data_IF_059261495072
#
_entry.id   IF_059261495072
#
_cell.length_a   1.000
_cell.length_b   1.000
_cell.length_c   1.000
_cell.angle_alpha   90.00
_cell.angle_beta   90.00
_cell.angle_gamma   90.00
#
_symmetry.space_group_name_H-M   'P 1'
#
loop_
_entity.id
_entity.type
_entity.pdbx_description
1 polymer ?
#
# COMPACT_ATOMS: atom_id res chain seq x y z
N UNK A 1 -0.25 -22.37 22.61
CA UNK A 1 -1.19 -22.05 23.13
C UNK A 1 -0.35 -21.01 24.08
N UNK A 2 -0.37 -19.65 24.29
CA UNK A 2 0.53 -18.67 24.47
C UNK A 2 -0.47 -17.70 25.68
N UNK A 3 -0.03 -17.96 26.58
CA UNK A 3 -0.54 -17.58 28.00
C UNK A 3 -0.65 -16.17 27.68
N UNK A 4 -1.65 -15.31 28.01
CA UNK A 4 -1.74 -14.07 28.14
C UNK A 4 -1.10 -13.75 29.70
N UNK A 5 0.30 -13.50 29.87
CA UNK A 5 0.63 -13.52 31.44
C UNK A 5 0.44 -11.72 31.16
N UNK A 6 -0.22 -11.40 31.83
CA UNK A 6 -0.77 -9.90 32.52
C UNK A 6 0.84 -9.87 33.34
N UNK A 7 1.69 -9.61 32.64
CA UNK A 7 2.99 -9.22 33.71
C UNK A 7 2.33 -8.01 34.73
N UNK A 8 2.51 -7.56 35.70
CA UNK A 8 1.81 -6.72 36.68
C UNK A 8 3.13 -6.59 37.14
N UNK A 9 4.17 -5.85 36.50
CA UNK A 9 5.19 -5.39 37.67
C UNK A 9 5.07 -4.41 38.24
N UNK A 10 4.52 -4.06 39.60
CA UNK A 10 4.37 -2.77 40.21
C UNK A 10 6.02 -2.39 40.97
N UNK A 11 5.94 -0.81 39.86
CA UNK A 11 7.14 -0.50 40.12
C UNK A 11 6.55 1.24 40.93
N UNK A 12 6.50 1.79 41.83
CA UNK A 12 6.23 2.59 42.42
C UNK A 12 5.14 3.41 42.51
N UNK A 13 4.39 3.93 42.89
CA UNK A 13 3.58 4.78 43.15
C UNK A 13 2.25 4.63 41.65
N UNK A 14 1.38 3.94 41.77
CA UNK A 14 0.48 3.95 41.27
C UNK A 14 0.28 3.78 39.72
N UNK A 15 1.58 2.99 39.21
CA UNK A 15 1.72 3.16 37.93
C UNK A 15 1.72 1.59 37.44
N UNK A 16 1.01 1.11 36.48
CA UNK A 16 0.77 -0.25 35.64
C UNK A 16 1.60 -0.30 34.53
N UNK A 17 1.98 -1.68 34.30
CA UNK A 17 2.90 -2.18 32.90
C UNK A 17 1.57 -2.71 32.31
N UNK A 18 1.38 -2.38 31.37
CA UNK A 18 0.70 -3.20 30.42
C UNK A 18 0.85 -3.61 29.29
N UNK A 19 1.06 -4.50 28.85
CA UNK A 19 1.50 -5.28 27.24
C UNK A 19 0.34 -5.50 26.43
N UNK A 20 -0.05 -4.66 25.16
CA UNK A 20 -0.77 -4.91 24.33
C UNK A 20 -0.34 -5.48 22.89
N UNK A 21 -0.40 -6.89 22.41
CA UNK A 21 -0.13 -7.52 21.00
C UNK A 21 1.11 -8.39 21.72
N UNK A 22 1.82 -8.98 20.52
CA UNK A 22 1.48 -9.26 19.07
C UNK A 22 0.36 -9.66 18.73
N UNK A 23 -0.80 -10.17 19.42
CA UNK A 23 -1.49 -10.81 19.06
C UNK A 23 -2.50 -10.80 20.03
N UNK A 24 -3.45 -9.15 19.21
CA UNK A 24 -4.47 -8.64 19.82
C UNK A 24 -5.35 -8.15 19.13
N UNK A 25 -6.74 -8.02 19.03
CA UNK A 25 -7.53 -7.27 17.94
C UNK A 25 -7.45 -6.00 17.41
N UNK A 26 -7.09 -5.23 18.81
CA UNK A 26 -6.87 -3.45 18.31
C UNK A 26 -5.69 -3.49 18.18
N UNK A 27 -4.63 -4.16 17.70
CA UNK A 27 -3.17 -3.64 17.64
C UNK A 27 -2.96 -3.64 15.39
N UNK A 28 -4.48 -4.25 14.65
CA UNK A 28 -4.64 -4.18 13.59
C UNK A 28 -2.94 -4.80 13.11
N UNK A 29 -2.77 -6.03 12.93
CA UNK A 29 -1.71 -6.68 12.93
C UNK A 29 -0.69 -7.31 13.96
N UNK A 30 0.43 -7.87 13.87
CA UNK A 30 1.61 -7.91 15.02
C UNK A 30 2.29 -7.07 15.49
N UNK A 31 1.82 -6.18 16.07
CA UNK A 31 2.34 -5.04 16.77
C UNK A 31 2.64 -5.51 18.46
N UNK A 32 3.35 -4.81 19.36
CA UNK A 32 3.46 -5.14 19.81
C UNK A 32 3.30 -3.31 20.79
N UNK A 33 2.94 -3.29 21.85
CA UNK A 33 3.13 -1.61 22.64
C UNK A 33 3.49 -1.81 23.96
N UNK A 34 4.06 -2.05 24.46
CA UNK A 34 4.03 -1.61 26.15
C UNK A 34 4.29 -0.46 26.95
N UNK A 35 3.39 -0.45 27.95
CA UNK A 35 2.60 0.55 28.34
C UNK A 35 3.14 0.92 29.85
N UNK A 36 3.49 2.16 30.45
CA UNK A 36 3.14 2.26 31.98
C UNK A 36 1.88 3.11 31.88
N UNK A 37 0.97 2.61 32.52
CA UNK A 37 -0.46 3.57 32.69
C UNK A 37 -0.82 3.80 34.07
N UNK A 38 -0.96 4.99 34.03
CA UNK A 38 -1.47 5.53 35.78
C UNK A 38 -3.14 5.45 35.48
N UNK A 39 -4.08 5.17 36.02
CA UNK A 39 -5.37 4.79 35.94
C UNK A 39 -5.68 4.75 34.50
N UNK A 40 -6.27 5.56 33.44
CA UNK A 40 -6.56 5.20 32.74
C UNK A 40 -5.58 6.21 31.40
N UNK A 41 -4.68 6.94 31.78
CA UNK A 41 -3.48 7.75 31.49
C UNK A 41 -2.46 6.95 31.14
N UNK A 42 -1.95 7.14 29.96
CA UNK A 42 -0.50 6.22 29.61
C UNK A 42 0.47 7.23 29.93
N UNK A 43 1.32 6.97 30.54
CA UNK A 43 2.49 8.05 30.42
C UNK A 43 3.42 7.72 29.93
N UNK A 44 3.97 6.55 29.65
CA UNK A 44 5.24 6.07 29.02
C UNK A 44 4.77 4.87 28.17
N UNK A 45 5.44 4.76 26.57
CA UNK A 45 4.34 3.99 25.82
C UNK A 45 5.94 3.76 25.19
N UNK A 46 6.37 2.08 24.64
CA UNK A 46 7.55 1.48 23.86
C UNK A 46 6.81 0.44 23.04
N UNK A 47 7.40 0.55 21.83
CA UNK A 47 6.91 -0.08 20.74
C UNK A 47 8.34 -0.65 20.37
N UNK A 48 7.41 -2.11 19.87
CA UNK A 48 8.14 -3.27 19.24
C UNK A 48 7.53 -3.81 18.28
N UNK A 49 8.52 -3.90 17.04
CA UNK A 49 7.89 -4.72 15.71
C UNK A 49 8.99 -5.26 15.39
N UNK A 50 8.58 -6.29 13.93
CA UNK A 50 9.77 -7.60 13.91
C UNK A 50 9.20 -8.53 13.49
N UNK A 51 7.48 -9.18 14.40
CA UNK A 51 6.96 -10.10 14.00
C UNK A 51 6.59 -10.75 12.83
N UNK A 52 6.32 -9.88 11.90
CA UNK A 52 6.12 -10.64 10.59
C UNK A 52 7.24 -9.93 9.60
N UNK A 53 8.34 -10.11 10.38
CA UNK A 53 10.26 -9.66 9.47
C UNK A 53 9.79 -10.91 7.82
N UNK A 54 10.58 -10.73 7.02
CA UNK A 54 10.61 -11.82 6.44
C UNK A 54 11.86 -11.62 5.83
N UNK A 55 12.65 -10.45 5.65
CA UNK A 55 13.48 -10.38 5.26
C UNK A 55 13.53 -10.62 3.50
N UNK A 56 12.63 -9.64 2.98
CA UNK A 56 12.49 -9.27 1.92
C UNK A 56 13.57 -8.53 1.14
N UNK A 57 14.53 -7.95 1.60
CA UNK A 57 15.75 -7.11 1.25
C UNK A 57 16.65 -8.11 1.09
N UNK A 58 16.86 -9.13 1.63
CA UNK A 58 17.70 -9.93 1.84
C UNK A 58 17.48 -11.42 1.11
N UNK A 59 16.38 -11.61 1.17
CA UNK A 59 15.65 -12.48 -0.04
C UNK A 59 15.57 -11.78 -1.44
N UNK A 60 15.81 -10.66 -2.22
CA UNK A 60 15.81 -10.10 -3.03
C UNK A 60 17.20 -10.39 -3.55
N UNK A 61 18.17 -10.63 -2.52
CA UNK A 61 19.76 -10.22 -3.10
C UNK A 61 20.15 -12.18 -4.03
N UNK A 62 19.12 -12.63 -3.36
CA UNK A 62 18.86 -14.28 -4.06
C UNK A 62 17.83 -14.57 -5.17
N UNK A 63 17.21 -13.81 -5.39
CA UNK A 63 16.03 -13.96 -6.39
C UNK A 63 16.32 -12.72 -7.85
N UNK A 64 16.14 -13.01 -8.95
CA UNK A 64 16.14 -12.69 -10.40
C UNK A 64 14.97 -11.54 -9.95
N UNK A 65 14.94 -10.40 -10.76
CA UNK A 65 14.50 -9.15 -10.95
C UNK A 65 13.09 -9.36 -10.80
N UNK A 66 12.82 -10.57 -11.71
CA UNK A 66 11.41 -11.07 -12.51
C UNK A 66 10.95 -11.81 -11.19
N UNK A 67 11.69 -12.56 -10.16
CA UNK A 67 11.13 -13.31 -9.42
C UNK A 67 11.11 -12.23 -7.86
N UNK A 68 11.63 -11.39 -8.07
CA UNK A 68 10.85 -10.35 -6.58
C UNK A 68 10.25 -9.97 -6.50
N UNK A 69 9.34 -9.33 -7.91
CA UNK A 69 8.10 -9.41 -8.15
C UNK A 69 7.21 -9.49 -7.15
N UNK A 70 7.18 -11.09 -7.16
CA UNK A 70 6.65 -12.07 -6.19
C UNK A 70 6.43 -11.97 -4.93
N UNK A 71 7.54 -11.21 -4.22
CA UNK A 71 7.90 -10.90 -3.08
C UNK A 71 7.29 -9.36 -2.69
N UNK A 72 7.29 -8.58 -3.16
CA UNK A 72 6.65 -7.61 -3.90
C UNK A 72 4.99 -6.88 -3.10
N UNK A 73 4.52 -8.00 -3.94
CA UNK A 73 2.84 -7.97 -3.13
C UNK A 73 2.69 -8.17 -1.89
N UNK A 74 3.65 -8.59 -1.22
CA UNK A 74 3.50 -9.29 0.58
C UNK A 74 3.99 -8.19 1.22
N UNK A 75 4.46 -6.78 1.03
CA UNK A 75 4.74 -5.51 1.61
C UNK A 75 3.73 -5.10 2.25
N UNK A 76 2.96 -4.20 1.27
CA UNK A 76 1.57 -3.87 1.73
C UNK A 76 0.50 -5.18 0.94
N UNK A 77 0.01 -5.57 1.56
CA UNK A 77 -0.57 -7.00 0.78
C UNK A 77 -2.21 -6.60 1.11
N UNK A 78 -2.57 -5.36 1.41
CA UNK A 78 -4.21 -4.65 0.88
C UNK A 78 -3.93 -4.26 -0.43
N UNK A 79 -2.58 -3.50 -0.92
CA UNK A 79 -2.55 -3.06 -2.03
C UNK A 79 -1.28 -3.37 -2.87
N UNK A 80 -1.07 -4.63 -3.50
CA UNK A 80 -0.32 -5.38 -3.69
C UNK A 80 0.41 -4.74 -5.02
N UNK A 81 -0.89 -4.76 -5.84
CA UNK A 81 -0.41 -3.80 -7.42
C UNK A 81 0.08 -2.59 -7.12
N UNK A 82 -0.02 -1.87 -6.58
CA UNK A 82 1.07 -0.95 -6.08
C UNK A 82 2.34 -1.15 -5.86
N UNK A 83 2.41 -2.24 -5.13
CA UNK A 83 3.83 -2.78 -5.07
C UNK A 83 4.33 -3.14 -5.92
N UNK A 84 3.98 -3.86 -6.96
CA UNK A 84 4.47 -4.38 -8.08
C UNK A 84 4.91 -3.58 -8.86
N UNK A 85 3.76 -2.30 -9.23
CA UNK A 85 4.26 -1.49 -9.98
C UNK A 85 5.03 -0.45 -10.03
N UNK A 86 5.35 -0.55 -8.08
CA UNK A 86 6.50 0.96 -7.65
C UNK A 86 8.29 -0.18 -8.02
N UNK A 87 8.08 -1.27 -7.73
CA UNK A 87 9.12 -1.95 -7.81
C UNK A 87 9.41 -2.22 -9.81
N UNK A 88 8.51 -2.71 -10.30
CA UNK A 88 8.22 -2.83 -11.92
C UNK A 88 9.23 -0.96 -12.38
N UNK A 89 8.56 -0.19 -11.87
CA UNK A 89 9.14 1.56 -12.67
C UNK A 89 10.56 1.65 -12.13
N UNK A 90 10.67 1.13 -10.23
CA UNK A 90 12.41 1.68 -10.21
C UNK A 90 12.95 0.43 -11.24
N UNK A 91 12.87 -1.14 -11.59
CA UNK A 91 13.91 -1.28 -12.68
C UNK A 91 13.81 -1.11 -13.91
N UNK A 92 12.69 -0.70 -14.18
CA UNK A 92 12.12 -0.32 -15.99
C UNK A 92 13.02 0.93 -15.96
N UNK A 93 13.11 1.79 -14.79
CA UNK A 93 14.30 3.18 -14.52
C UNK A 93 15.30 2.82 -15.02
N UNK A 94 16.07 2.19 -14.14
CA UNK A 94 17.48 1.39 -13.86
C UNK A 94 17.75 0.76 -15.59
N UNK A 95 16.85 0.14 -16.38
CA UNK A 95 17.32 -0.18 -17.21
C UNK A 95 17.20 0.70 -18.77
N UNK A 96 16.31 1.36 -18.32
CA UNK A 96 16.11 2.92 -19.70
C UNK A 96 14.66 2.21 -20.29
N UNK A 97 14.26 1.02 -19.93
CA UNK A 97 13.05 0.42 -20.55
C UNK A 97 11.70 1.84 -20.45
N UNK A 98 11.15 2.06 -21.69
CA UNK A 98 9.95 2.39 -21.37
C UNK A 98 8.83 1.49 -21.64
N UNK A 99 7.80 1.50 -21.18
CA UNK A 99 6.57 0.02 -21.35
C UNK A 99 5.53 1.18 -22.64
N UNK A 100 4.87 -0.56 -23.15
CA UNK A 100 3.68 0.53 -23.88
C UNK A 100 2.72 1.46 -23.31
N UNK A 101 2.23 2.43 -23.70
CA UNK A 101 0.76 3.35 -23.81
C UNK A 101 0.09 2.53 -23.34
N UNK A 102 -0.46 1.57 -23.63
CA UNK A 102 -1.74 1.02 -22.86
C UNK A 102 -1.13 0.04 -21.97
N UNK A 103 -0.02 -0.63 -21.19
CA UNK A 103 0.43 -1.33 -20.14
C UNK A 103 -0.02 0.38 -19.19
N UNK A 104 0.65 1.27 -19.64
CA UNK A 104 0.46 2.25 -18.37
C UNK A 104 -0.48 2.28 -18.05
N UNK A 105 -1.45 2.46 -18.78
CA UNK A 105 -3.37 2.58 -18.87
C UNK A 105 -3.81 1.71 -17.65
N UNK A 106 -3.41 0.59 -18.55
CA UNK A 106 -4.17 -0.39 -17.30
C UNK A 106 -3.22 -0.28 -15.96
N UNK A 107 -2.07 0.07 -15.83
CA UNK A 107 -1.27 -0.31 -14.52
C UNK A 107 -1.97 1.06 -13.52
N UNK A 108 -2.49 2.22 -14.36
CA UNK A 108 -2.77 3.54 -13.53
C UNK A 108 -4.13 3.04 -13.25
N UNK A 109 -4.87 2.69 -13.77
CA UNK A 109 -6.34 1.83 -13.34
C UNK A 109 -6.48 0.90 -11.92
N UNK A 110 -5.31 -0.18 -12.34
CA UNK A 110 -5.20 -1.09 -11.07
C UNK A 110 -4.40 -0.44 -9.70
N UNK A 111 -3.91 0.82 -10.33
CA UNK A 111 -3.23 1.34 -9.12
C UNK A 111 -4.34 1.45 -7.99
N UNK A 112 -5.31 2.62 -9.02
CA UNK A 112 -5.91 3.72 -8.01
C UNK A 112 -7.00 3.19 -7.66
N UNK A 113 -7.73 1.52 -7.84
CA UNK A 113 -8.31 -0.02 -7.54
C UNK A 113 -8.13 -0.67 -6.47
N UNK A 114 -6.67 -0.57 -6.06
CA UNK A 114 -6.20 -0.95 -5.28
C UNK A 114 -5.55 -0.18 -4.24
N UNK A 115 -5.99 1.05 -4.36
CA UNK A 115 -6.06 2.07 -3.53
C UNK A 115 -7.42 2.39 -2.69
N UNK A 116 -8.29 2.57 -3.29
CA UNK A 116 -9.08 2.25 -2.91
C UNK A 116 -9.44 1.12 -2.10
N UNK A 117 -9.59 -0.28 -2.45
CA UNK A 117 -9.71 -1.71 -1.82
C UNK A 117 -8.84 -0.92 -0.42
N UNK A 118 -7.61 -0.85 -0.30
CA UNK A 118 -7.12 -0.26 0.85
C UNK A 118 -7.77 0.91 2.23
N UNK A 119 -8.11 2.02 1.51
CA UNK A 119 -8.74 2.59 2.09
C UNK A 119 -10.14 2.10 2.33
N UNK A 120 -10.97 1.08 1.83
CA UNK A 120 -11.49 0.55 2.05
C UNK A 120 -11.65 0.00 3.21
N UNK A 121 -10.88 -0.80 3.44
CA UNK A 121 -10.11 -1.62 4.69
C UNK A 121 -10.08 -0.82 5.83
N UNK A 122 -9.05 0.38 5.35
CA UNK A 122 -8.64 1.28 6.61
C UNK A 122 -9.80 1.77 7.23
N UNK A 123 -10.68 2.40 6.07
CA UNK A 123 -12.11 3.45 6.57
C UNK A 123 -13.16 2.19 7.81
N UNK A 124 -13.06 1.27 7.08
CA UNK A 124 -14.01 0.06 7.76
C UNK A 124 -13.26 -0.70 9.36
N UNK A 125 -12.47 -0.56 9.32
CA UNK A 125 -11.94 -1.22 10.41
C UNK A 125 -11.52 0.38 11.78
N UNK A 126 -11.17 1.21 11.22
CA UNK A 126 -11.31 2.06 12.01
C UNK A 126 -13.00 2.48 12.39
N UNK A 127 -13.34 3.07 11.23
CA UNK A 127 -14.76 2.73 12.09
C UNK A 127 -15.34 1.65 12.99
N UNK A 128 -15.54 0.78 12.85
CA UNK A 128 -15.62 -0.50 13.41
C UNK A 128 -14.76 -0.39 15.09
N UNK A 129 -13.50 -0.26 15.13
CA UNK A 129 -13.03 -0.35 16.36
C UNK A 129 -13.30 0.54 17.67
N UNK A 130 -14.11 2.08 16.54
CA UNK A 130 -15.07 2.70 17.69
C UNK A 130 -16.45 2.53 17.87
N UNK A 131 -16.50 1.54 17.43
CA UNK A 131 -17.72 0.47 17.83
C UNK A 131 -19.00 0.72 16.79
N UNK A 132 -18.78 1.17 14.99
CA UNK A 132 -19.28 1.17 14.19
C UNK A 132 -19.35 0.19 13.33
N UNK A 133 -19.52 -0.97 13.50
CA UNK A 133 -19.31 -2.60 12.85
C UNK A 133 -19.87 -2.64 11.57
N UNK A 134 -21.52 -1.62 11.61
CA UNK A 134 -22.14 -2.03 10.39
C UNK A 134 -20.94 -1.42 8.95
N UNK A 135 -20.16 -0.18 9.54
CA UNK A 135 -19.61 -0.07 8.42
C UNK A 135 -18.62 -0.75 7.62
N UNK A 136 -17.82 -1.26 8.72
CA UNK A 136 -16.71 -2.79 8.04
C UNK A 136 -17.61 -3.14 6.85
N UNK A 137 -19.16 -4.04 7.55
CA UNK A 137 -19.77 -4.79 6.04
C UNK A 137 -20.00 -3.68 5.07
N UNK A 138 -20.27 -2.74 4.79
CA UNK A 138 -20.12 -2.14 4.08
C UNK A 138 -18.97 -1.73 2.72
N UNK A 139 -18.00 -1.72 3.78
CA UNK A 139 -16.74 -1.36 2.75
C UNK A 139 -16.29 -3.12 2.71
N UNK A 140 -16.26 -3.80 3.11
CA UNK A 140 -15.85 -5.20 2.52
C UNK A 140 -16.62 -5.72 1.03
N UNK A 141 -18.22 -5.41 1.25
CA UNK A 141 -18.75 -5.56 0.12
C UNK A 141 -18.47 -5.18 -1.09
N UNK A 142 -18.00 -3.64 -1.21
CA UNK A 142 -17.25 -3.01 -2.20
C UNK A 142 -15.68 -3.75 -2.70
N UNK A 143 -15.06 -4.02 -1.69
CA UNK A 143 -13.78 -4.95 -1.58
C UNK A 143 -13.87 -5.84 -2.34
N UNK A 144 -15.16 -6.69 -2.06
CA UNK A 144 -14.97 -7.98 -2.39
C UNK A 144 -15.32 -8.00 -4.35
N UNK A 145 -16.31 -6.73 -4.43
CA UNK A 145 -16.46 -6.48 -5.88
C UNK A 145 -14.77 -6.69 -6.73
N UNK A 146 -14.20 -5.83 -5.75
CA UNK A 146 -12.81 -5.24 -6.72
C UNK A 146 -12.16 -6.60 -6.82
N UNK A 147 -12.16 -7.16 -5.75
CA UNK A 147 -10.95 -8.74 -5.90
C UNK A 147 -12.25 -9.45 -6.79
N UNK A 148 -13.13 -9.57 -7.23
CA UNK A 148 -14.05 -10.26 -8.04
C UNK A 148 -13.41 -9.60 -9.72
N UNK A 149 -13.23 -8.54 -10.11
CA UNK A 149 -12.12 -7.33 -11.28
C UNK A 149 -11.09 -8.01 -10.88
N UNK A 150 -9.80 -7.86 -10.45
CA UNK A 150 -8.70 -8.28 -9.89
C UNK A 150 -8.56 -10.21 -10.33
N UNK A 151 -9.30 -10.80 -10.22
CA UNK A 151 -9.27 -12.02 -10.28
C UNK A 151 -9.55 -12.03 -11.94
N UNK A 152 -10.43 -11.61 -11.95
CA UNK A 152 -11.08 -11.90 -13.66
C UNK A 152 -10.23 -10.85 -14.24
N UNK A 153 -9.09 -9.93 -14.03
CA UNK A 153 -7.76 -9.88 -14.52
C UNK A 153 -6.05 -10.34 -14.39
N UNK A 154 -6.33 -11.04 -13.02
CA UNK A 154 -5.04 -11.19 -12.61
C UNK A 154 -4.83 -12.87 -12.53
N UNK A 155 -6.04 -13.22 -12.42
CA UNK A 155 -6.32 -14.85 -11.96
C UNK A 155 -6.23 -15.18 -10.49
N UNK A 156 -6.06 -13.85 -9.63
CA UNK A 156 -5.71 -14.11 -8.16
C UNK A 156 -6.63 -12.94 -7.20
N UNK A 157 -6.97 -13.18 -6.20
CA UNK A 157 -7.80 -12.28 -5.48
C UNK A 157 -6.71 -11.47 -4.54
N UNK A 158 -5.64 -11.57 -4.04
CA UNK A 158 -4.36 -10.67 -2.97
C UNK A 158 -3.66 -10.33 -3.75
N UNK A 159 -3.21 -11.77 -3.57
CA UNK A 159 -1.40 -11.62 -4.26
C UNK A 159 -1.23 -11.86 -5.88
N UNK A 160 -1.15 -10.80 -6.49
CA UNK A 160 -1.65 -10.87 -7.65
C UNK A 160 -0.19 -11.24 -8.52
N UNK A 161 0.93 -10.33 -8.57
CA UNK A 161 2.27 -10.64 -9.21
C UNK A 161 1.65 -10.33 -10.87
N UNK A 162 1.18 -9.46 -10.82
CA UNK A 162 -0.09 -9.16 -12.58
C UNK A 162 1.05 -7.96 -12.99
N UNK A 163 2.51 -7.48 -12.76
CA UNK A 163 3.17 -6.31 -13.28
C UNK A 163 3.87 -6.94 -13.11
N UNK A 164 4.53 -6.71 -14.89
CA UNK A 164 5.93 -7.47 -15.35
C UNK A 164 7.02 -6.44 -15.38
N UNK A 165 8.02 -6.55 -15.24
CA UNK A 165 8.88 -5.56 -16.10
C UNK A 165 8.96 -5.23 -17.24
N UNK A 166 8.79 -4.63 -18.08
CA UNK A 166 8.39 -4.02 -19.17
C UNK A 166 6.80 -3.99 -19.90
N UNK A 167 6.20 -4.93 -18.89
CA UNK A 167 4.43 -5.06 -19.62
C UNK A 167 3.41 -5.56 -18.17
N UNK A 168 2.17 -6.09 -18.26
CA UNK A 168 2.15 -7.12 -17.92
C UNK A 168 1.26 -8.05 -17.88
N UNK A 169 1.13 -9.15 -16.98
CA UNK A 169 0.92 -10.49 -17.59
C UNK A 169 -0.04 -11.04 -18.30
N UNK A 170 -0.92 -10.44 -18.19
CA UNK A 170 -2.55 -10.45 -19.19
C UNK A 170 -3.15 -9.06 -19.54
N UNK A 171 -3.76 -9.15 -20.68
CA UNK A 171 -4.56 -7.86 -21.37
C UNK A 171 -5.79 -8.20 -20.44
N UNK A 172 -6.52 -7.40 -20.57
CA UNK A 172 -7.89 -6.97 -19.59
C UNK A 172 -8.82 -7.98 -20.54
N UNK A 173 -10.02 -8.71 -19.64
CA UNK A 173 -10.67 -9.49 -20.19
C UNK A 173 -11.91 -8.70 -20.99
N UNK A 174 -12.72 -9.49 -21.64
CA UNK A 174 -13.98 -8.92 -22.37
C UNK A 174 -15.14 -8.04 -21.08
N UNK A 175 -15.54 -6.84 -21.01
CA UNK A 175 -16.78 -6.82 -20.68
C UNK A 175 -15.65 -5.90 -19.16
N UNK A 176 -14.33 -5.85 -19.05
CA UNK A 176 -14.28 -5.12 -17.89
C UNK A 176 -14.51 -3.67 -17.37
N UNK A 177 -14.36 -2.78 -18.94
CA UNK A 177 -14.74 -1.40 -18.66
C UNK A 177 -16.41 -1.56 -17.94
N UNK A 178 -16.85 -2.35 -18.03
CA UNK A 178 -18.59 -2.45 -17.86
C UNK A 178 -18.40 -2.73 -16.21
N UNK A 179 -17.86 -3.81 -16.14
CA UNK A 179 -17.75 -4.40 -14.59
C UNK A 179 -16.99 -3.29 -13.69
N UNK A 180 -16.06 -2.61 -14.01
CA UNK A 180 -15.41 -1.15 -13.70
C UNK A 180 -16.13 -0.08 -12.87
N UNK A 181 -17.14 0.53 -14.96
CA UNK A 181 -18.41 1.72 -13.94
C UNK A 181 -19.00 1.34 -13.01
N UNK A 182 -19.86 -0.29 -12.91
CA UNK A 182 -21.08 -0.75 -12.21
C UNK A 182 -19.96 -0.62 -10.41
N UNK A 183 -18.84 -1.10 -10.73
CA UNK A 183 -18.05 -1.22 -9.50
C UNK A 183 -17.99 0.13 -8.71
N UNK A 184 -17.79 1.45 -9.23
CA UNK A 184 -17.15 2.84 -9.05
C UNK A 184 -18.66 3.32 -8.85
N UNK A 185 -19.82 2.97 -9.35
CA UNK A 185 -20.90 3.69 -9.12
C UNK A 185 -21.41 3.05 -7.77
N UNK A 186 -21.50 1.75 -7.35
CA UNK A 186 -20.91 1.00 -6.23
C UNK A 186 -20.74 1.39 -4.73
N UNK A 187 -19.20 1.97 -5.05
CA UNK A 187 -18.63 2.45 -4.12
C UNK A 187 -18.72 3.84 -4.31
N UNK A 188 -18.78 4.72 -4.69
CA UNK A 188 -19.23 6.39 -4.51
C UNK A 188 -20.31 6.43 -3.90
N UNK A 189 -21.44 5.48 -4.23
CA UNK A 189 -22.22 5.37 -3.04
C UNK A 189 -22.26 5.16 -1.23
N UNK A 190 -21.08 4.10 -1.09
CA UNK A 190 -20.90 3.56 -0.14
C UNK A 190 -19.67 4.63 0.30
N UNK A 191 -18.64 5.21 -0.32
CA UNK A 191 -18.08 6.36 0.44
C UNK A 191 -19.25 7.45 0.62
N UNK A 192 -20.13 8.30 -0.12
CA UNK A 192 -21.07 9.22 0.66
C UNK A 192 -21.83 8.61 1.95
N UNK A 193 -22.39 7.11 1.81
CA UNK A 193 -22.82 6.91 3.11
C UNK A 193 -21.76 6.68 4.24
N UNK A 194 -20.56 6.74 4.08
CA UNK A 194 -19.85 6.52 4.88
C UNK A 194 -19.47 7.98 5.47
N UNK A 195 -19.30 9.13 4.28
CA UNK A 195 -19.30 10.35 5.25
C UNK A 195 -20.50 10.85 5.71
N UNK A 196 -21.98 10.86 5.16
CA UNK A 196 -23.41 10.95 6.03
C UNK A 196 -23.05 10.24 7.52
N UNK A 197 -22.80 9.25 7.55
CA UNK A 197 -22.79 8.66 9.04
C UNK A 197 -21.82 8.77 9.79
N UNK A 198 -20.62 9.74 9.48
CA UNK A 198 -19.22 9.73 10.41
C UNK A 198 -19.12 11.23 10.45
N UNK A 199 -19.30 12.29 9.08
CA UNK A 199 -18.78 13.40 9.54
C UNK A 199 -19.78 14.21 10.70
N UNK A 200 -20.91 14.39 11.20
CA UNK A 200 -21.95 14.67 12.24
C UNK A 200 -21.83 14.14 13.21
N UNK A 201 -21.19 12.82 13.03
CA UNK A 201 -22.08 11.73 14.57
C UNK A 201 -21.07 12.03 15.62
N UNK A 202 -21.72 12.47 16.58
CA UNK A 202 -21.15 12.99 18.03
C UNK A 202 -20.42 12.15 18.79
N UNK A 203 -20.50 10.68 18.64
CA UNK A 203 -19.39 9.45 19.26
C UNK A 203 -18.32 9.28 18.53
N UNK A 204 -18.79 9.36 16.96
CA UNK A 204 -17.25 9.36 16.51
C UNK A 204 -16.39 10.91 15.94
N UNK A 205 -16.66 11.99 16.37
CA UNK A 205 -16.52 13.40 16.35
C UNK A 205 -15.75 13.33 17.73
N UNK A 206 -16.22 12.88 19.38
CA UNK A 206 -15.83 12.97 20.57
C UNK A 206 -14.66 12.28 21.01
N UNK A 207 -14.23 10.46 19.60
CA UNK A 207 -13.42 9.90 20.20
C UNK A 207 -12.18 10.17 18.81
N UNK A 208 -12.39 11.31 17.76
CA UNK A 208 -11.17 11.16 16.63
C UNK A 208 -10.94 12.39 16.68
N UNK A 209 -11.92 13.67 17.31
CA UNK A 209 -11.10 15.01 17.37
C UNK A 209 -10.62 15.36 18.21
N UNK A 210 -9.26 16.29 17.51
CA UNK A 210 -8.21 16.61 18.81
C UNK A 210 -6.89 15.58 19.09
N UNK A 211 -7.80 14.01 18.57
CA UNK A 211 -6.96 12.67 19.37
C UNK A 211 -5.99 12.73 18.19
N UNK A 212 -4.64 12.81 18.81
CA UNK A 212 -3.29 11.89 18.04
C UNK A 212 -2.85 13.23 16.93
N UNK A 213 -2.84 14.18 17.18
CA UNK A 213 -2.60 15.40 16.65
C UNK A 213 -1.00 15.66 16.71
N UNK A 214 -1.08 15.20 15.30
CA UNK A 214 0.77 15.86 14.08
C UNK A 214 0.80 17.15 13.95
N UNK A 215 1.79 18.00 14.36
CA UNK A 215 1.67 18.57 13.54
C UNK A 215 2.73 19.20 12.52
N UNK A 216 2.63 19.90 11.23
CA UNK A 216 3.54 19.68 10.22
C UNK A 216 4.86 19.63 10.20
N UNK A 217 5.71 20.52 11.69
CA UNK A 217 7.27 20.47 11.83
C UNK A 217 7.23 19.34 12.15
N UNK A 218 6.34 18.08 13.58
CA UNK A 218 6.68 16.73 13.19
C UNK A 218 6.69 15.78 12.07
N UNK A 219 5.76 16.06 10.86
CA UNK A 219 5.85 15.57 9.76
C UNK A 219 6.76 15.61 8.82
N UNK A 220 7.17 16.92 9.29
CA UNK A 220 8.68 17.28 8.35
C UNK A 220 10.33 16.34 9.14
N UNK A 221 9.95 16.72 10.65
CA UNK A 221 10.92 16.17 11.68
C UNK A 221 10.70 14.34 11.19
N UNK A 222 9.69 13.64 11.15
CA UNK A 222 9.69 12.01 11.10
C UNK A 222 10.07 11.54 9.55
N UNK A 223 9.60 12.53 8.37
CA UNK A 223 9.71 12.02 7.42
C UNK A 223 8.19 11.67 6.64
N UNK A 224 6.91 11.84 7.26
CA UNK A 224 5.89 11.18 7.40
C UNK A 224 5.37 11.66 6.04
N UNK A 225 4.59 10.84 5.48
CA UNK A 225 4.26 10.81 4.01
C UNK A 225 2.94 10.08 3.81
N UNK A 226 1.91 10.88 2.93
CA UNK A 226 1.02 10.46 2.25
C UNK A 226 -0.69 10.56 3.39
N UNK A 227 -1.29 10.21 3.73
CA UNK A 227 -2.74 10.38 4.03
C UNK A 227 -2.21 11.13 5.94
N UNK A 228 -1.25 10.33 6.28
CA UNK A 228 -0.90 10.90 7.64
C UNK A 228 -0.60 12.94 7.15
N UNK A 229 0.71 12.92 6.05
CA UNK A 229 1.21 14.00 5.74
C UNK A 229 0.03 15.01 5.60
N UNK A 230 -0.74 14.76 4.69
CA UNK A 230 -1.86 15.28 3.62
C UNK A 230 -2.89 15.59 5.35
N UNK A 231 -2.90 15.19 5.98
CA UNK A 231 -3.96 15.62 7.38
C UNK A 231 -3.70 16.72 8.03
N UNK A 232 -1.84 16.71 8.25
CA UNK A 232 -1.38 17.91 8.90
C UNK A 232 -0.83 19.06 7.98
N UNK A 233 -1.63 19.04 6.74
CA UNK A 233 -1.19 20.36 5.96
C UNK A 233 0.13 19.82 5.24
N UNK A 234 0.87 18.89 4.94
CA UNK A 234 1.63 18.26 3.66
C UNK A 234 1.25 18.08 2.70
N UNK A 235 0.96 19.47 1.51
CA UNK A 235 0.69 19.21 0.37
C UNK A 235 1.65 18.36 -0.67
N UNK A 236 2.04 17.45 -0.29
CA UNK A 236 2.85 16.27 -1.09
C UNK A 236 2.45 14.72 -1.79
N UNK A 237 2.25 15.02 -2.55
CA UNK A 237 1.65 13.89 -3.45
C UNK A 237 2.73 13.63 -4.65
N UNK A 238 3.32 12.10 -4.65
CA UNK A 238 3.89 11.67 -5.66
C UNK A 238 3.48 11.87 -7.28
N UNK A 239 2.37 11.54 -7.21
CA UNK A 239 1.54 11.85 -8.73
C UNK A 239 1.23 12.78 -9.04
N UNK A 240 1.76 14.25 -8.57
CA UNK A 240 1.83 15.51 -9.33
C UNK A 240 2.75 15.57 -8.45
N UNK A 241 3.77 15.37 -8.09
CA UNK A 241 5.17 16.34 -8.00
C UNK A 241 6.25 15.15 -8.72
N UNK A 242 6.19 14.00 -8.57
CA UNK A 242 6.98 12.94 -9.71
C UNK A 242 6.09 12.24 -10.59
N UNK A 243 5.09 12.68 -11.57
CA UNK A 243 4.04 12.33 -12.21
C UNK A 243 5.23 10.61 -13.19
N UNK A 244 4.72 9.89 -13.00
CA UNK A 244 4.60 8.47 -13.51
C UNK A 244 3.41 7.79 -14.07
N UNK A 245 3.60 6.72 -14.94
CA UNK A 245 2.87 6.25 -16.06
C UNK A 245 1.71 7.74 -16.57
N UNK A 246 0.59 7.52 -16.06
CA UNK A 246 -0.71 8.25 -16.91
C UNK A 246 -1.19 9.84 -16.15
N UNK A 247 0.13 9.77 -15.02
CA UNK A 247 -0.52 11.09 -13.48
C UNK A 247 -0.75 12.29 -14.11
N UNK A 248 0.50 12.59 -15.12
CA UNK A 248 0.40 13.89 -15.70
C UNK A 248 -0.79 14.45 -16.55
N UNK A 249 -1.48 12.95 -17.41
CA UNK A 249 -2.59 13.45 -18.08
C UNK A 249 -4.36 13.71 -17.30
N UNK A 250 -4.02 13.17 -16.13
CA UNK A 250 -5.18 12.89 -15.52
C UNK A 250 -5.68 14.13 -14.61
N UNK A 251 -6.44 14.16 -14.11
CA UNK A 251 -7.20 15.65 -13.52
C UNK A 251 -7.70 15.32 -11.94
N UNK A 252 -6.93 15.59 -10.88
CA UNK A 252 -7.59 15.36 -9.87
C UNK A 252 -6.94 16.48 -8.68
N UNK A 253 -7.10 16.60 -7.61
CA UNK A 253 -6.72 16.86 -6.37
C UNK A 253 -6.34 16.69 -5.61
N UNK A 254 -5.00 17.12 -4.65
CA UNK A 254 -4.70 16.34 -3.51
C UNK A 254 -5.80 17.13 -2.70
N UNK A 255 -6.12 16.48 -1.87
CA UNK A 255 -6.69 16.54 -0.25
C UNK A 255 -5.75 16.50 0.96
N UNK A 256 -5.80 18.67 1.03
CA UNK A 256 -5.22 18.76 2.46
C UNK A 256 -5.85 19.19 3.75
N UNK A 257 -5.45 18.87 4.15
CA UNK A 257 -6.79 19.08 6.00
C UNK A 257 -5.34 19.84 6.99
N UNK A 258 -5.39 20.31 7.35
CA UNK A 258 -4.52 21.10 8.35
C UNK A 258 -4.18 20.91 10.17
N UNK A 259 -5.47 20.21 10.79
CA UNK A 259 -6.20 20.08 11.69
C UNK A 259 -4.87 18.75 12.63
N UNK A 260 -4.56 17.89 11.62
CA UNK A 260 -3.38 16.59 12.36
C UNK A 260 -3.87 15.47 13.07
N UNK A 261 -5.30 15.12 13.18
CA UNK A 261 -5.94 14.97 13.96
C UNK A 261 -6.60 13.42 13.38
N UNK A 262 -7.06 12.68 14.22
CA UNK A 262 -7.31 11.36 13.67
C UNK A 262 -8.44 11.82 12.97
N UNK A 263 -9.44 12.65 12.91
CA UNK A 263 -10.53 12.73 12.14
C UNK A 263 -10.15 13.43 10.46
N UNK A 264 -8.54 14.25 10.96
CA UNK A 264 -8.68 14.68 9.57
C UNK A 264 -7.78 13.12 8.55
N UNK A 265 -7.36 12.64 9.12
CA UNK A 265 -6.91 11.33 8.54
C UNK A 265 -7.69 10.56 8.01
N UNK A 266 -9.09 10.31 8.97
CA UNK A 266 -9.74 9.70 8.13
C UNK A 266 -10.66 10.59 7.08
N UNK A 267 -10.97 11.79 6.87
CA UNK A 267 -11.37 12.99 5.91
C UNK A 267 -10.75 12.84 4.86
N UNK A 268 -9.60 12.95 5.00
CA UNK A 268 -8.35 13.07 3.52
C UNK A 268 -8.76 11.35 2.93
N UNK A 269 -8.55 10.21 3.68
CA UNK A 269 -9.16 8.96 2.65
C UNK A 269 -10.29 9.06 2.37
N UNK A 270 -11.18 9.43 3.23
CA UNK A 270 -12.52 10.01 2.14
C UNK A 270 -12.47 10.42 1.09
N UNK A 271 -11.83 11.61 0.89
CA UNK A 271 -11.66 12.25 -0.23
C UNK A 271 -10.58 11.80 -1.20
N UNK A 272 -9.61 10.90 -0.75
CA UNK A 272 -8.91 10.36 -1.61
C UNK A 272 -9.72 9.16 -2.40
N UNK A 273 -10.54 8.41 -1.89
CA UNK A 273 -11.21 7.53 -2.70
C UNK A 273 -12.04 8.14 -3.62
N UNK A 274 -12.50 9.31 -3.47
CA UNK A 274 -13.90 10.34 -4.97
C UNK A 274 -12.61 10.30 -5.59
N UNK A 275 -11.36 11.10 -5.13
CA UNK A 275 -10.13 11.34 -6.47
C UNK A 275 -10.05 9.82 -6.96
N UNK A 276 -9.45 9.14 -6.47
CA UNK A 276 -9.24 7.78 -7.40
C UNK A 276 -10.67 6.99 -7.68
N UNK A 277 -11.64 7.13 -7.62
CA UNK A 277 -12.73 6.82 -8.23
C UNK A 277 -12.72 7.78 -9.85
N UNK A 278 -12.69 9.28 -9.92
CA UNK A 278 -12.84 10.12 -10.71
C UNK A 278 -11.33 9.84 -11.56
N UNK A 279 -10.32 9.25 -11.10
CA UNK A 279 -9.01 8.75 -11.86
C UNK A 279 -9.12 7.89 -12.60
N UNK A 280 -9.56 6.74 -11.95
CA UNK A 280 -9.88 5.38 -12.88
C UNK A 280 -11.08 5.87 -14.11
N UNK A 281 -12.17 6.84 -13.94
CA UNK A 281 -12.88 6.86 -14.63
C UNK A 281 -12.60 7.68 -15.74
N UNK A 282 -11.48 8.50 -15.57
CA UNK A 282 -10.48 9.24 -16.55
C UNK A 282 -9.34 8.42 -17.49
N UNK A 283 -8.96 7.31 -16.45
CA UNK A 283 -8.14 6.35 -17.36
C UNK A 283 -8.96 5.21 -18.17
N UNK A 284 -9.72 4.96 -17.96
CA UNK A 284 -10.60 4.03 -18.74
C UNK A 284 -10.55 4.81 -19.92
N UNK A 285 -11.20 6.25 -20.44
CA UNK A 285 -11.68 7.02 -21.12
C UNK A 285 -10.29 7.16 -22.51
N UNK A 286 -9.03 6.92 -21.75
CA UNK A 286 -7.28 6.68 -22.31
C UNK A 286 -7.23 4.91 -22.75
N UNK A 287 -8.25 4.44 -22.49
CA UNK A 287 -8.17 2.61 -23.15
C UNK A 287 -8.24 2.79 -24.32
N UNK A 288 -6.92 2.40 -24.85
CA UNK A 288 -6.67 2.16 -26.07
C UNK A 288 -6.00 0.86 -26.92
N UNK A 289 -6.42 0.04 -27.65
CA UNK A 289 -5.87 -1.40 -27.96
C UNK A 289 -4.50 -0.63 -28.58
N UNK A 290 -3.60 -1.88 -28.30
CA UNK A 290 -2.65 -1.66 -28.23
C UNK A 290 -1.87 -3.17 -27.56
N UNK A 291 -0.41 -2.65 -27.82
CA UNK A 291 0.55 -3.60 -27.60
C UNK A 291 0.91 -4.01 -25.63
N UNK A 292 0.50 -4.70 -24.90
CA UNK A 292 0.78 -4.80 -23.17
C UNK A 292 1.66 -4.91 -22.73
N UNK A 293 3.33 -5.26 -23.56
CA UNK A 293 4.22 -5.92 -23.33
C UNK A 293 5.50 -5.56 -24.03
N UNK A 294 6.55 -5.15 -24.12
CA UNK A 294 7.55 -5.03 -25.24
C UNK A 294 7.70 -5.78 -26.23
N UNK A 295 8.12 -5.52 -27.05
CA UNK A 295 8.38 -6.61 -28.40
C UNK A 295 10.10 -7.54 -27.96
N UNK A 296 10.61 -7.02 -27.22
CA UNK A 296 11.95 -7.63 -26.81
C UNK A 296 11.77 -8.93 -26.33
N UNK A 297 11.60 -10.34 -27.38
CA UNK A 297 11.78 -11.02 -26.65
C UNK A 297 12.99 -12.09 -25.74
N UNK A 298 14.23 -10.95 -26.00
CA UNK A 298 15.07 -11.61 -25.01
C UNK A 298 14.67 -11.22 -23.47
N UNK A 299 14.29 -10.10 -23.05
CA UNK A 299 13.77 -9.37 -21.90
C UNK A 299 12.14 -10.07 -20.98
N UNK A 300 11.35 -10.49 -21.85
CA UNK A 300 10.16 -10.46 -21.75
C UNK A 300 9.96 -12.59 -21.94
N UNK A 301 8.78 -12.89 -20.92
CA UNK A 301 8.38 -14.14 -20.91
C UNK A 301 7.87 -14.72 -22.42
N UNK A 302 7.71 -15.18 -23.68
CA UNK A 302 6.99 -15.45 -24.05
C UNK A 302 5.66 -15.82 -23.95
N UNK A 303 4.48 -15.76 -24.64
CA UNK A 303 3.12 -16.19 -24.43
C UNK A 303 2.79 -17.43 -24.23
N UNK A 304 2.16 -17.52 -23.35
CA UNK A 304 2.01 -18.99 -22.91
C UNK A 304 1.87 -20.49 -23.49
N UNK A 305 0.79 -19.89 -24.65
CA UNK A 305 -0.03 -20.56 -25.79
C UNK A 305 1.44 -21.05 -26.92
N UNK A 306 2.41 -19.88 -27.07
CA UNK A 306 3.25 -20.13 -28.16
C UNK A 306 4.52 -21.01 -27.11
N UNK A 307 4.59 -21.14 -26.23
CA UNK A 307 5.81 -21.66 -25.49
C UNK A 307 5.40 -23.08 -25.27
N UNK A 308 4.30 -23.22 -25.65
CA UNK A 308 3.50 -25.02 -25.81
C UNK A 308 3.84 -25.15 -27.27
N UNK A 309 3.67 -24.68 -28.12
CA UNK A 309 3.29 -25.12 -29.19
C UNK A 309 4.69 -24.71 -30.41
N UNK A 310 5.46 -23.87 -29.98
CA UNK A 310 6.25 -23.06 -31.00
C UNK A 310 8.17 -23.62 -30.10
N UNK A 311 8.95 -24.23 -30.85
CA UNK A 311 10.25 -24.53 -30.23
C UNK A 311 10.76 -23.11 -29.73
N UNK A 312 10.95 -22.15 -30.78
CA UNK A 312 11.36 -20.81 -30.74
C UNK A 312 11.67 -20.14 -29.15
N UNK A 313 9.84 -20.07 -29.20
CA UNK A 313 9.03 -19.49 -27.69
C UNK A 313 9.57 -20.29 -26.64
N UNK A 314 9.65 -21.65 -26.42
CA UNK A 314 10.10 -22.68 -25.76
C UNK A 314 11.80 -22.08 -25.02
N UNK A 315 12.66 -22.44 -25.96
CA UNK A 315 13.61 -21.86 -25.96
C UNK A 315 14.24 -20.37 -24.99
N UNK A 316 13.24 -19.58 -25.78
CA UNK A 316 13.52 -18.11 -24.88
C UNK A 316 12.75 -18.16 -23.80
N UNK A 317 12.16 -19.34 -23.16
CA UNK A 317 11.60 -19.11 -22.42
C UNK A 317 12.35 -19.39 -21.08
N UNK A 318 12.96 -21.00 -21.68
CA UNK A 318 14.01 -21.40 -20.37
C UNK A 318 15.62 -20.13 -20.36
N UNK A 319 15.46 -19.55 -21.33
CA UNK A 319 16.91 -18.68 -21.64
C UNK A 319 16.18 -17.33 -20.77
N UNK A 320 15.08 -17.01 -20.57
CA UNK A 320 14.89 -15.85 -19.87
C UNK A 320 14.35 -16.54 -17.92
N UNK A 321 14.48 -17.42 -17.42
CA UNK A 321 14.25 -17.85 -16.00
C UNK A 321 15.02 -18.99 -15.56
N UNK A 322 16.18 -19.57 -16.74
CA UNK A 322 17.40 -20.14 -15.95
C UNK A 322 18.48 -19.23 -15.67
N UNK A 323 19.23 -19.15 -14.92
CA UNK A 323 20.55 -18.32 -14.99
C UNK A 323 21.98 -18.57 -15.41
N UNK A 324 22.35 -18.13 -16.13
CA UNK A 324 23.89 -18.29 -17.21
C UNK A 324 23.73 -17.69 -18.39
N UNK A 325 22.58 -17.10 -18.84
CA UNK A 325 22.21 -16.98 -20.02
C UNK A 325 22.01 -15.46 -20.43
N UNK A 326 22.24 -14.54 -21.64
CA UNK A 326 22.23 -13.47 -21.46
C UNK A 326 20.87 -12.53 -21.62
N UNK A 327 20.01 -13.64 -21.68
CA UNK A 327 18.77 -13.31 -21.73
C UNK A 327 17.69 -13.03 -20.35
N UNK A 328 17.05 -12.12 -20.33
CA UNK A 328 16.23 -11.93 -18.90
C UNK A 328 16.69 -10.35 -18.77
N UNK A 329 16.59 -9.51 -17.30
CA UNK A 329 16.88 -8.26 -17.20
C UNK A 329 17.83 -8.40 -16.40
N UNK A 330 18.70 -7.53 -17.19
CA UNK A 330 20.42 -7.29 -16.92
C UNK A 330 20.27 -5.73 -16.61
N UNK A 331 19.95 -5.20 -15.76
CA UNK A 331 20.53 -3.92 -15.89
C UNK A 331 21.77 -3.43 -15.90
N UNK A 332 22.36 -2.14 -15.82
CA UNK A 332 23.80 -1.84 -16.20
C UNK A 332 24.24 -1.67 -14.95
N UNK A 333 25.02 -1.51 -14.79
CA UNK A 333 26.32 -1.65 -12.98
C UNK A 333 26.33 -0.13 -12.93
N UNK A 334 24.95 0.48 -11.99
CA UNK A 334 24.91 1.84 -11.49
C UNK A 334 23.36 1.37 -10.26
N UNK A 335 23.37 2.15 -9.16
CA UNK A 335 22.23 2.42 -8.13
C UNK A 335 21.23 3.28 -8.94
N UNK A 336 19.84 3.29 -8.47
CA UNK A 336 18.71 4.41 -8.43
C UNK A 336 17.47 4.34 -7.69
N UNK A 337 17.38 5.51 -7.04
CA UNK A 337 15.76 5.55 -6.25
C UNK A 337 14.93 6.11 -7.33
N UNK A 338 13.77 5.12 -7.06
CA UNK A 338 12.85 5.62 -7.56
C UNK A 338 11.71 5.69 -6.39
N UNK A 339 10.90 6.14 -6.74
CA UNK A 339 9.36 6.20 -5.11
C UNK A 339 7.97 6.99 -6.54
N UNK A 340 6.97 5.58 -5.67
CA UNK A 340 5.73 5.80 -6.01
C UNK A 340 4.77 6.67 -4.90
N UNK A 341 3.74 6.62 -5.11
CA UNK A 341 2.92 6.95 -3.99
C UNK A 341 1.82 5.69 -4.26
N UNK A 342 1.81 5.38 -2.69
CA UNK A 342 0.95 3.80 -2.16
C UNK A 342 -0.26 4.65 -1.46
N UNK A 343 -0.89 3.58 -1.12
CA UNK A 343 -2.17 4.49 -0.32
C UNK A 343 -1.71 4.91 0.80
N UNK A 344 -0.50 4.41 1.54
CA UNK A 344 -0.18 4.83 2.96
C UNK A 344 0.70 5.78 2.85
N UNK A 345 1.53 6.50 1.65
CA UNK A 345 2.12 7.26 1.65
C UNK A 345 3.61 6.93 0.29
N UNK A 346 4.12 7.76 0.02
CA UNK A 346 5.48 7.04 -0.82
C UNK A 346 6.42 5.72 -0.21
N UNK A 347 6.31 5.17 -1.45
CA UNK A 347 7.01 3.73 -1.67
C UNK A 347 7.96 3.63 -2.29
N UNK A 348 9.23 3.58 -1.33
CA UNK A 348 9.94 3.90 -2.65
C UNK A 348 11.41 2.72 -2.76
N UNK A 349 12.09 2.46 -3.73
CA UNK A 349 12.82 1.29 -3.98
C UNK A 349 14.36 2.17 -4.36
N UNK A 350 15.18 1.63 -3.69
CA UNK A 350 16.62 1.94 -3.86
C UNK A 350 17.01 0.41 -4.29
N UNK A 351 17.71 0.43 -5.64
CA UNK A 351 18.07 -0.79 -6.17
C UNK A 351 19.57 -0.60 -6.55
N UNK A 352 20.09 -1.59 -6.64
CA UNK A 352 21.65 -1.39 -7.00
C UNK A 352 21.79 -2.82 -8.00
N UNK A 353 22.18 -2.40 -9.00
CA UNK A 353 22.97 -3.56 -10.13
C UNK A 353 24.31 -3.82 -10.23
N UNK A 354 24.73 -4.93 -10.30
CA UNK A 354 26.17 -5.48 -10.64
C UNK A 354 26.01 -5.89 -11.89
N UNK A 355 25.32 -5.53 -12.85
CA UNK A 355 25.00 -6.10 -14.06
C UNK A 355 24.51 -7.76 -14.16
N UNK A 356 24.31 -8.37 -12.94
CA UNK A 356 23.73 -9.77 -12.94
C UNK A 356 22.31 -9.98 -13.26
N UNK A 357 21.72 -10.83 -13.88
CA UNK A 357 20.49 -11.15 -13.28
C UNK A 357 19.86 -11.28 -11.97
N UNK A 358 20.77 -11.03 -10.77
CA UNK A 358 20.13 -10.62 -9.47
C UNK A 358 20.36 -9.51 -9.30
N UNK A 359 19.84 -8.55 -8.41
CA UNK A 359 19.74 -7.17 -7.33
C UNK A 359 21.28 -7.27 -6.86
N UNK A 360 21.81 -6.37 -6.63
CA UNK A 360 23.03 -6.30 -5.68
C UNK A 360 22.63 -6.13 -4.57
N UNK A 361 21.69 -5.04 -4.71
CA UNK A 361 21.06 -4.67 -3.01
C UNK A 361 19.61 -4.27 -3.91
N UNK A 362 18.60 -4.62 -2.56
CA UNK A 362 17.17 -3.95 -2.51
C UNK A 362 17.10 -3.45 -1.33
N UNK A 363 16.82 -2.38 -1.31
CA UNK A 363 16.17 -1.18 -0.34
C UNK A 363 14.55 -1.08 -0.31
N UNK A 364 14.57 -1.22 0.49
CA UNK A 364 12.52 -0.45 0.79
C UNK A 364 12.50 0.49 1.71
N UNK A 365 11.79 1.69 0.93
CA UNK A 365 11.25 3.10 1.95
C UNK A 365 9.97 3.02 2.13
N UNK A 366 9.59 1.83 2.96
CA UNK A 366 8.18 1.57 2.97
C UNK A 366 7.24 2.93 4.09
N UNK A 367 6.01 3.48 4.02
CA UNK A 367 5.60 4.41 4.55
C UNK A 367 5.13 4.15 5.77
N UNK A 368 4.71 2.67 5.94
CA UNK A 368 4.21 2.12 7.24
C UNK A 368 5.68 2.31 8.25
N UNK A 369 6.78 2.05 7.56
CA UNK A 369 7.66 2.12 8.98
C UNK A 369 8.27 3.18 8.63
N UNK A 370 7.97 4.59 8.39
CA UNK A 370 8.19 6.01 8.27
C UNK A 370 7.40 6.48 9.02
N UNK A 371 6.34 6.24 8.89
CA UNK A 371 4.88 6.48 9.88
C UNK A 371 5.03 6.38 11.37
N UNK A 372 5.32 5.17 11.65
CA UNK A 372 5.14 4.59 12.63
C UNK A 372 5.79 4.94 14.15
N UNK A 373 6.94 5.42 14.02
CA UNK A 373 8.27 5.80 15.26
C UNK A 373 6.86 6.83 15.97
N UNK A 374 6.72 8.04 15.33
CA UNK A 374 5.80 8.94 15.65
C UNK A 374 4.69 8.47 17.29
N UNK A 375 3.90 7.41 16.98
CA UNK A 375 3.01 6.76 17.33
C UNK A 375 3.59 6.57 19.10
N UNK A 376 4.80 6.34 19.77
CA UNK A 376 4.96 6.33 21.00
C UNK A 376 5.20 7.93 21.73
N UNK A 377 5.52 8.61 20.74
CA UNK A 377 5.07 10.00 21.15
C UNK A 377 3.83 10.29 21.31
N UNK A 378 2.81 10.00 20.70
CA UNK A 378 1.46 10.30 20.79
C UNK A 378 0.62 9.54 21.86
N UNK A 379 1.07 8.42 22.11
CA UNK A 379 0.69 7.68 22.96
C UNK A 379 0.84 8.24 24.94
N UNK A 380 1.90 8.98 24.64
CA UNK A 380 2.38 9.63 25.97
C UNK A 380 1.09 10.58 26.16
N UNK A 381 0.55 10.80 27.22
CA UNK A 381 -0.45 11.43 27.91
C UNK A 381 -2.00 10.97 27.48
N UNK A 382 -2.06 10.37 26.41
CA UNK A 382 -3.33 9.97 25.94
C UNK A 382 -3.83 8.71 26.87
N UNK A 383 -5.29 8.75 26.49
CA UNK A 383 -5.78 7.72 26.86
C UNK A 383 -6.23 6.42 26.70
N UNK A 384 -5.71 5.34 27.46
CA UNK A 384 -5.77 3.75 26.43
C UNK A 384 -7.00 3.42 25.67
N UNK A 385 -7.70 4.56 25.69
CA UNK A 385 -8.92 4.22 24.67
C UNK A 385 -8.52 5.11 23.81
N UNK A 386 -8.03 6.29 23.31
CA UNK A 386 -7.20 6.64 22.30
C UNK A 386 -6.23 6.07 21.31
N UNK A 387 -5.74 4.77 22.03
CA UNK A 387 -4.47 4.17 21.38
C UNK A 387 -5.38 3.62 20.58
N UNK A 388 -6.55 3.15 20.12
CA UNK A 388 -7.06 2.22 18.82
C UNK A 388 -7.48 2.63 18.27
N UNK A 389 -8.18 4.44 18.30
CA UNK A 389 -8.56 5.10 17.23
C UNK A 389 -7.28 5.98 16.69
N UNK A 390 -5.86 6.49 17.54
CA UNK A 390 -4.74 6.68 16.71
C UNK A 390 -4.36 5.64 15.93
N UNK A 391 -4.28 4.21 16.40
CA UNK A 391 -3.70 3.12 15.52
C UNK A 391 -4.62 2.97 14.62
N UNK A 392 -5.86 2.81 14.30
CA UNK A 392 -6.61 2.68 13.10
C UNK A 392 -6.53 3.78 12.09
N UNK A 393 -6.18 4.86 12.75
CA UNK A 393 -6.34 6.21 11.57
C UNK A 393 -4.91 5.96 10.98
N UNK A 394 -3.68 5.12 11.61
CA UNK A 394 -1.95 4.98 10.63
C UNK A 394 -2.33 4.29 8.94
N UNK A 395 -3.16 3.52 9.60
CA UNK A 395 -3.56 2.10 8.23
C UNK A 395 -1.99 1.49 8.22
N UNK A 396 -1.30 1.18 9.23
CA UNK A 396 0.25 0.22 9.53
C UNK A 396 -0.11 -1.01 8.92
N UNK A 397 0.54 -1.46 8.12
CA UNK A 397 0.69 -3.05 7.78
C UNK A 397 1.53 -3.67 8.27
N UNK A 398 1.50 -4.46 8.83
CA UNK A 398 2.65 -5.09 9.07
C UNK A 398 3.85 -5.81 8.54
N UNK A 399 3.20 -6.20 7.20
CA UNK A 399 4.46 -6.61 6.21
C UNK A 399 5.22 -5.61 5.47
N UNK A 400 4.57 -4.39 5.30
CA UNK A 400 5.33 -3.25 5.28
C UNK A 400 5.51 -2.59 6.03
N UNK A 401 5.52 -2.94 7.29
CA UNK A 401 6.17 -2.41 8.72
C UNK A 401 7.62 -3.31 8.65
N UNK A 402 7.46 -4.27 8.51
CA UNK A 402 8.84 -5.35 9.09
C UNK A 402 9.46 -5.72 7.93
N UNK A 403 9.12 -5.73 7.01
CA UNK A 403 10.05 -5.95 5.66
C UNK A 403 10.24 -7.52 5.38
#
# INVERSE_FOLDING_TARGET
MYSYEKEIVEQGENTVQMNVGPSHPAMHGTLRVMMKVRGERIVEAKQEIGFLHTGFEKLGEHRTWNQFITLSDRLNYFSPLCNNIGFALAVEELCGIETPRRCQVIRTILAEMSRLADHCLCLGAMTMDLGAFTSILWTFVEREKMYDVFEAVTGTRLTTSYTRIGGVAFDLPAGFEKRVSALLDSMEKTVENLRASFYENRIFLDRTEGIGVITLEEVMSFGITGPMGRASGLDYDLRKYKPYLIYDELKFNVPVYTEGDTLARYKVRIDECIESISLVRQAMKLLEPGPINLENQKRILPDKTSTYTDMESLIHHFKVIMPGHDHGIHPPVTDMYSASESPNGELGWHVVSDGSSNPYRIRVRPPSFINYPIFGKLLSGAMIADLVAMLGSFNIIAGELDR
#
